data_IF_679187544482
#
_entry.id   IF_679187544482
#
_cell.length_a   1.000
_cell.length_b   1.000
_cell.length_c   1.000
_cell.angle_alpha   90.00
_cell.angle_beta   90.00
_cell.angle_gamma   90.00
#
_symmetry.space_group_name_H-M   'P 1'
#
loop_
_entity.id
_entity.type
_entity.pdbx_description
1 polymer ?
#
# COMPACT_ATOMS: atom_id res chain seq x y z
N UNK A 1 27.82 -35.25 -69.68
CA UNK A 1 29.42 -35.83 -69.24
C UNK A 1 29.72 -34.94 -68.07
N UNK A 2 29.15 -35.86 -66.44
CA UNK A 2 29.91 -35.56 -65.35
C UNK A 2 30.14 -33.70 -65.31
N UNK A 3 29.01 -33.19 -63.95
CA UNK A 3 29.45 -32.52 -62.71
C UNK A 3 30.63 -32.64 -61.97
N UNK A 4 31.57 -31.39 -61.91
CA UNK A 4 31.07 -31.51 -60.14
C UNK A 4 31.09 -29.51 -60.10
N UNK A 5 30.26 -29.24 -58.70
CA UNK A 5 29.98 -29.56 -57.64
C UNK A 5 31.45 -28.82 -57.07
N UNK A 6 31.27 -27.49 -56.54
CA UNK A 6 32.25 -26.74 -55.32
C UNK A 6 31.09 -26.30 -54.25
N UNK A 7 31.32 -26.81 -53.32
CA UNK A 7 30.70 -26.62 -51.96
C UNK A 7 31.79 -25.07 -51.65
N UNK A 8 31.14 -24.50 -51.43
CA UNK A 8 31.98 -22.81 -50.54
C UNK A 8 31.19 -23.39 -49.07
N UNK A 9 31.78 -23.39 -48.17
CA UNK A 9 31.31 -23.42 -46.70
C UNK A 9 31.73 -22.26 -46.25
N UNK A 10 30.58 -21.75 -45.66
CA UNK A 10 29.67 -20.14 -45.33
C UNK A 10 30.47 -20.85 -43.36
N UNK A 11 31.42 -19.86 -43.06
CA UNK A 11 31.60 -19.85 -41.70
C UNK A 11 30.81 -19.06 -41.36
N UNK A 12 29.49 -19.63 -40.46
CA UNK A 12 28.93 -18.32 -39.72
C UNK A 12 29.52 -17.63 -38.42
N UNK A 13 30.25 -16.70 -38.76
CA UNK A 13 30.55 -15.51 -37.68
C UNK A 13 29.93 -14.95 -37.05
N UNK A 14 29.24 -15.72 -35.55
CA UNK A 14 28.42 -14.96 -34.36
C UNK A 14 28.92 -14.31 -33.80
N UNK A 15 28.41 -12.58 -34.53
CA UNK A 15 28.71 -11.71 -33.25
C UNK A 15 28.12 -11.37 -32.02
N UNK A 16 28.90 -12.20 -31.00
CA UNK A 16 27.96 -12.12 -29.77
C UNK A 16 27.67 -10.25 -29.63
N UNK A 17 27.06 -9.47 -29.66
CA UNK A 17 26.84 -8.06 -29.29
C UNK A 17 26.74 -8.03 -27.97
N UNK A 18 27.73 -8.05 -27.14
CA UNK A 18 27.66 -7.93 -25.45
C UNK A 18 27.29 -7.03 -25.35
N UNK A 19 25.78 -6.61 -24.91
CA UNK A 19 25.63 -4.85 -24.45
C UNK A 19 26.19 -4.24 -23.16
N UNK A 20 26.68 -3.93 -23.53
CA UNK A 20 27.96 -2.64 -22.56
C UNK A 20 26.75 -1.78 -21.80
N UNK A 21 26.30 -2.22 -20.70
CA UNK A 21 25.91 -0.73 -20.09
C UNK A 21 26.55 0.12 -19.68
N UNK A 22 27.21 1.37 -20.15
CA UNK A 22 27.92 1.71 -19.64
C UNK A 22 27.40 3.51 -19.30
N UNK A 23 26.41 3.56 -20.12
CA UNK A 23 25.90 4.96 -20.15
C UNK A 23 24.77 5.24 -20.31
N UNK A 24 23.40 5.49 -19.18
CA UNK A 24 22.18 6.55 -19.80
C UNK A 24 21.93 7.21 -19.67
N UNK A 25 21.73 7.58 -21.01
CA UNK A 25 21.41 9.07 -21.73
C UNK A 25 20.34 9.83 -20.91
N UNK A 26 20.05 10.63 -21.04
CA UNK A 26 18.88 11.60 -21.39
C UNK A 26 18.05 11.55 -22.23
N UNK A 27 16.83 11.01 -21.86
CA UNK A 27 15.48 11.10 -22.74
C UNK A 27 14.56 12.39 -23.34
N UNK A 28 14.99 13.11 -24.39
CA UNK A 28 14.12 14.29 -24.55
C UNK A 28 12.73 14.01 -24.57
N UNK A 29 11.86 15.08 -23.60
CA UNK A 29 10.39 15.07 -23.43
C UNK A 29 9.83 15.20 -24.86
N UNK A 30 8.47 14.80 -25.02
CA UNK A 30 7.83 15.13 -26.59
C UNK A 30 7.43 16.29 -26.82
N UNK A 31 7.02 17.23 -25.51
CA UNK A 31 7.06 18.41 -25.67
C UNK A 31 8.18 19.83 -26.00
N UNK A 32 9.01 19.38 -25.32
CA UNK A 32 10.03 20.11 -25.45
C UNK A 32 11.37 19.27 -25.16
N UNK A 33 11.98 19.16 -26.29
CA UNK A 33 13.35 18.54 -25.95
C UNK A 33 14.53 18.90 -24.74
N UNK A 34 14.52 19.91 -24.55
CA UNK A 34 15.12 20.65 -23.29
C UNK A 34 14.99 20.15 -22.32
N UNK A 35 13.20 19.69 -21.60
CA UNK A 35 13.08 19.03 -20.83
C UNK A 35 13.56 17.81 -21.00
N UNK A 36 14.38 17.05 -19.98
CA UNK A 36 14.84 15.66 -20.39
C UNK A 36 14.50 14.95 -19.07
N UNK A 37 14.35 13.52 -19.35
CA UNK A 37 14.05 12.64 -18.35
C UNK A 37 15.30 11.50 -18.08
N UNK A 38 15.45 11.14 -16.80
CA UNK A 38 16.52 9.91 -17.02
C UNK A 38 15.78 8.82 -15.73
N UNK A 39 15.96 7.91 -16.51
CA UNK A 39 15.81 6.61 -15.66
C UNK A 39 17.12 6.25 -14.69
N UNK A 40 16.53 6.27 -13.54
CA UNK A 40 17.50 6.11 -13.11
C UNK A 40 17.48 4.46 -11.88
N UNK A 41 18.89 3.53 -11.80
CA UNK A 41 19.15 2.27 -12.24
C UNK A 41 19.91 1.88 -10.86
N UNK A 42 20.09 2.76 -9.94
CA UNK A 42 21.33 2.53 -8.74
C UNK A 42 22.55 2.77 -9.57
N UNK A 43 23.41 2.35 -10.64
CA UNK A 43 24.63 2.06 -11.20
C UNK A 43 24.96 2.82 -12.06
N UNK A 44 23.89 3.97 -12.28
CA UNK A 44 23.98 4.40 -14.01
C UNK A 44 24.45 5.65 -13.44
N UNK A 45 25.66 5.74 -14.23
CA UNK A 45 26.77 7.94 -14.89
C UNK A 45 25.58 8.41 -15.43
N UNK A 46 25.08 9.38 -15.05
CA UNK A 46 24.13 10.10 -15.69
C UNK A 46 24.93 11.41 -16.75
N UNK A 47 24.84 11.39 -17.65
CA UNK A 47 25.31 12.53 -18.53
C UNK A 47 24.39 13.75 -18.43
N UNK A 48 24.76 14.89 -18.38
CA UNK A 48 24.10 16.05 -19.06
C UNK A 48 24.94 16.95 -19.17
N UNK A 49 24.37 17.38 -20.76
CA UNK A 49 24.73 18.91 -21.76
C UNK A 49 24.40 19.62 -21.27
N UNK A 50 25.28 20.54 -20.70
CA UNK A 50 24.77 21.91 -20.37
C UNK A 50 25.86 22.96 -21.06
N UNK A 51 25.12 24.74 -21.05
CA UNK A 51 25.70 25.00 -21.65
C UNK A 51 26.22 26.39 -21.40
N UNK A 52 27.05 26.96 -21.35
CA UNK A 52 27.18 28.61 -20.80
C UNK A 52 26.01 29.48 -21.03
N UNK A 53 25.61 30.58 -20.32
CA UNK A 53 24.57 31.12 -20.42
C UNK A 53 23.01 30.85 -20.19
N UNK A 54 22.96 29.40 -19.66
CA UNK A 54 22.03 28.51 -20.17
C UNK A 54 22.03 27.76 -18.19
N UNK A 55 20.61 28.18 -17.24
CA UNK A 55 20.94 27.41 -16.55
C UNK A 55 20.14 25.63 -16.53
N UNK A 56 20.89 24.90 -16.22
CA UNK A 56 20.50 23.66 -15.74
C UNK A 56 19.76 22.97 -14.76
N UNK A 57 18.21 22.58 -14.71
CA UNK A 57 18.23 22.37 -13.11
C UNK A 57 17.76 20.59 -13.70
N UNK A 58 18.01 20.28 -12.11
CA UNK A 58 18.31 18.28 -11.86
C UNK A 58 17.35 18.07 -11.11
N UNK A 59 16.25 17.59 -11.24
CA UNK A 59 15.33 17.39 -10.37
C UNK A 59 15.16 15.94 -9.56
N UNK A 60 15.72 15.94 -8.86
CA UNK A 60 15.57 14.62 -7.88
C UNK A 60 13.69 14.59 -7.20
N UNK A 61 13.55 13.06 -6.47
CA UNK A 61 12.20 12.84 -5.98
C UNK A 61 11.84 13.60 -5.07
N UNK A 62 10.69 14.69 -4.77
CA UNK A 62 10.27 15.10 -3.64
C UNK A 62 10.06 14.89 -2.67
N UNK A 63 10.69 13.73 -2.46
CA UNK A 63 10.58 12.84 -0.99
C UNK A 63 12.12 12.53 -0.67
N UNK A 64 13.11 12.94 -1.30
CA UNK A 64 15.03 13.29 -1.16
C UNK A 64 15.24 14.94 -0.97
N UNK A 65 16.16 15.23 0.13
CA UNK A 65 16.63 16.30 0.06
C UNK A 65 18.27 16.16 0.26
N UNK A 66 18.93 16.86 -0.98
CA UNK A 66 20.17 17.19 -1.30
C UNK A 66 21.04 17.57 0.29
N UNK A 67 21.91 16.56 0.77
CA UNK A 67 22.85 16.70 1.65
C UNK A 67 24.06 17.39 1.36
N UNK A 68 24.81 16.98 0.15
CA UNK A 68 26.13 17.91 -0.06
C UNK A 68 26.08 17.35 -1.21
N UNK A 69 27.42 17.78 -2.14
CA UNK A 69 27.73 17.69 -3.42
C UNK A 69 29.25 17.96 -3.62
N UNK A 70 29.45 16.62 -3.96
CA UNK A 70 30.87 17.02 -4.89
C UNK A 70 31.26 16.96 -6.65
N UNK A 71 32.05 18.02 -6.74
CA UNK A 71 31.92 18.68 -8.59
C UNK A 71 33.76 18.39 -8.50
N UNK A 72 34.04 17.88 -9.39
CA UNK A 72 35.30 17.78 -9.98
C UNK A 72 36.07 19.31 -10.00
N UNK A 73 35.67 20.24 -11.04
CA UNK A 73 35.99 21.75 -11.20
C UNK A 73 34.35 22.87 -10.54
N UNK A 74 35.07 23.22 -9.46
CA UNK A 74 33.65 23.71 -9.04
C UNK A 74 34.21 25.18 -9.25
N UNK A 75 35.25 25.36 -10.10
CA UNK A 75 35.51 27.00 -10.21
C UNK A 75 35.17 27.19 -11.84
N UNK A 76 34.90 26.55 -12.27
CA UNK A 76 34.38 26.88 -13.85
C UNK A 76 32.78 26.91 -13.72
N UNK A 77 32.51 26.43 -12.68
CA UNK A 77 30.65 26.37 -12.30
C UNK A 77 30.08 26.83 -11.32
N UNK A 78 28.70 27.44 -11.70
CA UNK A 78 27.71 27.84 -10.45
C UNK A 78 27.18 26.98 -10.48
N UNK A 79 27.09 26.35 -8.89
CA UNK A 79 25.88 25.48 -8.10
C UNK A 79 25.24 25.87 -7.44
N UNK A 80 23.90 25.35 -7.25
CA UNK A 80 22.87 26.13 -5.68
C UNK A 80 21.64 24.59 -5.85
N UNK A 81 21.48 24.64 -4.43
CA UNK A 81 20.97 23.74 -4.11
C UNK A 81 19.02 24.33 -3.26
N UNK A 82 18.40 24.06 -4.44
CA UNK A 82 16.72 24.55 -3.41
C UNK A 82 15.94 23.32 -3.38
N UNK A 83 15.86 22.84 -1.85
CA UNK A 83 15.13 21.53 -1.64
C UNK A 83 15.84 20.17 -2.85
N UNK A 84 15.25 19.56 -3.13
CA UNK A 84 15.37 18.56 -4.29
C UNK A 84 15.68 18.93 -5.76
N UNK A 85 15.94 19.87 -5.32
CA UNK A 85 16.37 20.65 -6.76
C UNK A 85 17.92 21.07 -6.67
N UNK A 86 18.56 20.74 -7.96
CA UNK A 86 20.21 21.32 -7.93
C UNK A 86 20.41 21.87 -9.37
N UNK A 87 20.80 23.23 -8.56
CA UNK A 87 20.87 24.21 -9.94
C UNK A 87 22.08 24.59 -10.18
N UNK A 88 22.29 24.19 -11.90
CA UNK A 88 24.01 24.54 -12.14
C UNK A 88 24.10 25.25 -13.45
N UNK A 89 24.98 25.91 -13.58
CA UNK A 89 25.27 26.78 -14.86
C UNK A 89 26.71 26.55 -15.01
N UNK A 90 27.55 26.72 -16.05
CA UNK A 90 28.66 26.66 -16.38
C UNK A 90 29.49 28.11 -16.85
N UNK A 91 30.77 27.90 -16.15
CA UNK A 91 31.09 29.76 -16.65
C UNK A 91 31.64 29.41 -17.74
N UNK A 92 32.51 28.55 -18.69
CA UNK A 92 33.43 28.65 -19.42
C UNK A 92 32.76 27.27 -20.76
N UNK A 93 33.07 27.58 -21.89
CA UNK A 93 32.38 26.88 -22.69
C UNK A 93 33.22 25.95 -23.02
N UNK A 94 34.57 25.28 -22.23
CA UNK A 94 35.20 24.19 -22.03
C UNK A 94 35.26 23.90 -20.32
N UNK A 95 34.12 23.52 -19.73
CA UNK A 95 34.15 22.73 -18.14
C UNK A 95 33.50 21.70 -18.34
N UNK A 96 34.01 20.49 -19.00
CA UNK A 96 33.67 19.11 -18.62
C UNK A 96 34.04 18.78 -17.30
N UNK A 97 33.26 17.92 -17.10
CA UNK A 97 33.88 17.65 -15.44
C UNK A 97 32.74 16.86 -14.59
N UNK A 98 32.48 15.76 -13.18
CA UNK A 98 32.03 15.47 -12.77
C UNK A 98 31.08 15.92 -11.71
N UNK A 99 29.77 15.43 -11.06
CA UNK A 99 29.03 15.63 -10.50
C UNK A 99 28.50 14.44 -9.57
N UNK A 100 28.78 14.31 -8.04
CA UNK A 100 28.19 13.60 -7.02
C UNK A 100 27.14 14.49 -5.98
N UNK A 101 25.98 13.91 -6.43
CA UNK A 101 25.32 14.89 -5.49
C UNK A 101 25.33 13.44 -3.87
N UNK A 102 24.36 14.13 -3.31
CA UNK A 102 24.65 13.14 -1.77
C UNK A 102 23.51 13.26 -1.19
N UNK A 103 22.56 12.59 -1.32
CA UNK A 103 21.47 12.87 -0.12
C UNK A 103 20.91 12.19 0.50
N UNK A 104 19.43 12.95 1.36
CA UNK A 104 19.42 11.42 2.73
C UNK A 104 19.07 9.79 2.28
N UNK A 105 19.00 9.77 0.90
CA UNK A 105 18.47 8.36 0.20
C UNK A 105 19.64 7.72 -0.38
N UNK A 106 20.44 8.08 -1.56
CA UNK A 106 20.78 7.80 -2.48
C UNK A 106 22.38 8.68 -2.75
N UNK A 107 22.72 8.01 -3.78
CA UNK A 107 23.70 9.27 -4.44
C UNK A 107 24.25 9.01 -4.95
N UNK A 108 24.03 10.12 -6.03
CA UNK A 108 23.45 10.34 -7.51
C UNK A 108 25.10 10.88 -8.48
N UNK A 109 25.49 9.58 -9.58
CA UNK A 109 26.64 10.02 -10.04
C UNK A 109 26.83 10.79 -12.03
N UNK A 110 27.40 11.74 -11.93
CA UNK A 110 26.87 12.81 -13.04
C UNK A 110 27.85 13.23 -14.32
N UNK A 111 27.83 12.74 -15.32
CA UNK A 111 29.05 13.05 -16.16
C UNK A 111 28.52 14.74 -16.74
N UNK A 112 29.21 15.86 -16.31
CA UNK A 112 28.89 17.16 -17.00
C UNK A 112 29.50 17.53 -18.10
N UNK A 113 28.82 17.67 -19.30
CA UNK A 113 29.60 17.93 -20.67
C UNK A 113 28.93 19.70 -21.34
N UNK A 114 29.92 19.98 -21.37
CA UNK A 114 29.80 21.52 -21.86
C UNK A 114 29.44 21.41 -23.34
N UNK A 115 28.44 21.95 -23.79
CA UNK A 115 28.51 22.30 -25.44
C UNK A 115 27.57 23.45 -25.75
N UNK A 116 27.09 23.60 -26.81
CA UNK A 116 26.87 25.45 -27.22
C UNK A 116 25.12 25.25 -26.86
N UNK A 117 25.09 26.69 -26.78
CA UNK A 117 23.32 27.24 -26.00
C UNK A 117 22.86 26.62 -27.41
N UNK A 118 23.20 26.67 -28.27
CA UNK A 118 21.79 26.47 -29.30
C UNK A 118 22.26 24.50 -29.78
N UNK A 119 22.44 23.82 -28.95
CA UNK A 119 22.43 22.68 -29.50
C UNK A 119 20.92 21.90 -29.34
N UNK A 120 20.95 20.61 -29.85
CA UNK A 120 19.41 19.86 -29.50
C UNK A 120 19.59 19.42 -28.14
N UNK A 121 20.66 19.07 -27.65
CA UNK A 121 20.89 18.49 -26.46
C UNK A 121 20.65 18.82 -25.44
N UNK A 122 21.29 20.22 -25.59
CA UNK A 122 21.32 21.05 -24.17
C UNK A 122 19.86 20.90 -23.66
N UNK A 123 20.38 20.79 -21.73
CA UNK A 123 19.41 20.48 -21.11
C UNK A 123 19.03 21.69 -20.12
N UNK A 124 17.70 22.10 -20.33
CA UNK A 124 16.92 22.90 -19.12
C UNK A 124 16.81 22.30 -17.98
N UNK A 125 16.21 21.69 -18.22
CA UNK A 125 15.64 20.61 -16.67
C UNK A 125 15.69 19.09 -17.24
N UNK A 126 16.11 18.35 -16.08
CA UNK A 126 16.32 17.11 -15.99
C UNK A 126 16.02 16.63 -14.94
N UNK A 127 14.76 15.49 -14.71
CA UNK A 127 13.95 14.33 -13.99
C UNK A 127 14.50 13.30 -13.79
N UNK A 128 14.84 13.10 -12.61
CA UNK A 128 14.72 11.54 -12.63
C UNK A 128 13.83 11.31 -12.45
N UNK A 129 13.12 9.63 -12.67
CA UNK A 129 12.47 8.55 -12.70
C UNK A 129 13.29 7.40 -11.97
N UNK A 130 12.37 6.71 -11.04
CA UNK A 130 12.68 5.67 -10.20
C UNK A 130 12.12 4.95 -10.58
N UNK A 131 12.28 3.68 -10.90
CA UNK A 131 11.56 2.61 -11.22
C UNK A 131 10.88 1.75 -9.55
N UNK A 132 11.57 1.90 -9.32
CA UNK A 132 10.87 1.27 -7.45
C UNK A 132 10.15 2.24 -6.91
N UNK A 133 9.70 3.39 -7.31
CA UNK A 133 8.84 4.05 -6.30
C UNK A 133 7.54 3.62 -7.01
N UNK A 134 7.50 3.31 -8.25
CA UNK A 134 6.05 2.44 -8.64
C UNK A 134 5.84 1.16 -7.86
N UNK A 135 6.47 0.48 -7.41
CA UNK A 135 6.39 -0.45 -6.40
C UNK A 135 6.04 -0.81 -5.30
N UNK A 136 6.67 0.54 -4.53
CA UNK A 136 6.41 0.60 -2.91
C UNK A 136 4.83 1.45 -2.75
N UNK A 137 4.36 2.18 -3.80
CA UNK A 137 3.31 2.64 -4.30
C UNK A 137 2.20 2.18 -4.14
N UNK A 138 2.20 0.88 -5.18
CA UNK A 138 0.93 0.23 -5.68
C UNK A 138 0.94 -1.04 -3.64
N UNK A 139 2.16 -2.01 -3.27
CA UNK A 139 1.49 -2.21 -2.12
C UNK A 139 1.52 -1.77 -1.00
N UNK A 140 1.31 -0.22 -0.78
CA UNK A 140 0.46 0.64 0.00
C UNK A 140 -1.12 0.81 -0.25
N UNK A 141 -1.04 1.02 -1.46
CA UNK A 141 -2.57 1.04 -1.93
C UNK A 141 -3.49 0.21 -1.81
N UNK A 142 -2.54 -0.96 -2.08
CA UNK A 142 -3.35 -2.50 -2.22
C UNK A 142 -3.69 -3.04 -0.87
N UNK A 143 -2.56 -2.51 0.16
CA UNK A 143 -2.41 -2.23 1.68
C UNK A 143 -3.99 -1.37 2.39
N UNK A 144 -4.18 -0.51 1.60
CA UNK A 144 -5.30 0.91 2.11
C UNK A 144 -6.74 0.09 1.36
N UNK A 145 -6.67 -0.02 0.26
CA UNK A 145 -8.03 -1.17 -0.36
C UNK A 145 -8.35 -2.17 0.37
N UNK A 146 -7.79 -3.30 0.94
CA UNK A 146 -7.62 -4.11 1.82
C UNK A 146 -8.41 -4.03 3.07
N UNK A 147 -7.55 -2.77 3.70
CA UNK A 147 -7.86 -2.52 5.05
C UNK A 147 -9.68 -1.72 4.98
N UNK A 148 -9.95 -0.85 3.55
CA UNK A 148 -11.20 -0.05 3.92
C UNK A 148 -12.18 -1.38 3.44
N UNK A 149 -11.87 -2.22 2.79
CA UNK A 149 -13.09 -3.61 2.44
C UNK A 149 -13.10 -4.71 3.98
N UNK A 150 -12.40 -4.54 4.47
CA UNK A 150 -12.25 -5.46 5.52
C UNK A 150 -13.33 -4.57 6.57
N UNK A 151 -12.90 -3.01 6.57
CA UNK A 151 -14.02 -2.13 7.40
C UNK A 151 -15.49 -2.06 6.92
N UNK A 152 -15.69 -2.16 5.82
CA UNK A 152 -16.99 -2.10 5.42
C UNK A 152 -17.86 -3.42 5.39
N UNK A 153 -16.93 -4.51 5.14
CA UNK A 153 -17.52 -5.89 5.56
C UNK A 153 -17.42 -5.98 7.35
N UNK A 154 -17.22 -5.56 8.11
CA UNK A 154 -17.67 -5.98 9.37
C UNK A 154 -18.76 -4.36 9.62
N UNK A 155 -18.82 -3.40 8.63
CA UNK A 155 -19.88 -2.64 9.32
C UNK A 155 -21.04 -3.18 8.72
N UNK A 156 -20.81 -3.82 7.34
CA UNK A 156 -22.34 -4.63 6.89
C UNK A 156 -22.94 -5.84 7.94
N UNK A 157 -21.83 -6.53 8.15
CA UNK A 157 -22.07 -7.63 8.93
C UNK A 157 -22.80 -6.92 11.20
N UNK A 158 -22.48 -6.14 11.43
CA UNK A 158 -22.74 -5.33 12.30
C UNK A 158 -24.62 -4.80 11.90
N UNK A 159 -24.80 -4.41 10.75
CA UNK A 159 -25.84 -3.69 10.52
C UNK A 159 -26.80 -5.34 10.32
N UNK A 160 -26.38 -6.19 9.83
CA UNK A 160 -27.36 -7.57 9.88
C UNK A 160 -28.14 -7.78 10.94
N UNK A 161 -26.87 -8.12 12.61
CA UNK A 161 -27.76 -7.84 13.55
C UNK A 161 -29.33 -7.14 13.38
N UNK A 162 -29.44 -6.18 12.69
CA UNK A 162 -30.28 -5.02 12.75
C UNK A 162 -31.85 -5.62 11.85
N UNK A 163 -31.38 -6.32 10.72
CA UNK A 163 -32.08 -6.42 9.66
C UNK A 163 -33.35 -7.47 10.31
N UNK A 164 -34.34 -7.94 9.61
CA UNK A 164 -35.61 -8.35 9.73
C UNK A 164 -36.30 -8.31 10.92
N UNK A 165 -37.84 -8.75 11.53
CA UNK A 165 -38.39 -9.05 12.47
C UNK A 165 -37.89 -8.98 13.69
N UNK A 166 -37.84 -7.87 14.22
CA UNK A 166 -36.92 -7.76 15.71
C UNK A 166 -37.88 -8.33 16.89
N UNK A 167 -37.66 -9.37 17.26
CA UNK A 167 -38.36 -9.52 18.80
C UNK A 167 -37.31 -8.95 20.31
N UNK A 168 -37.81 -8.40 20.97
CA UNK A 168 -37.45 -7.98 22.00
C UNK A 168 -38.15 -8.37 23.69
N UNK A 169 -39.07 -9.13 23.17
CA UNK A 169 -39.94 -9.55 24.15
C UNK A 169 -39.58 -10.53 25.07
N UNK A 170 -38.57 -10.15 25.90
CA UNK A 170 -37.18 -11.42 27.13
C UNK A 170 -37.60 -10.83 28.11
N UNK A 171 -37.77 -11.98 29.00
CA UNK A 171 -37.85 -11.92 30.65
C UNK A 171 -36.36 -12.36 31.00
N UNK A 172 -35.94 -11.71 32.03
CA UNK A 172 -34.51 -11.52 32.53
C UNK A 172 -34.97 -11.94 34.09
N UNK A 173 -34.50 -12.90 35.09
CA UNK A 173 -34.01 -13.04 36.39
C UNK A 173 -32.86 -13.30 37.05
N UNK A 174 -32.27 -13.08 37.80
CA UNK A 174 -31.25 -12.96 38.37
C UNK A 174 -30.37 -12.06 38.84
N UNK A 175 -29.08 -11.88 39.26
CA UNK A 175 -28.42 -10.63 39.79
C UNK A 175 -28.15 -9.57 38.82
N UNK A 176 -28.25 -8.50 38.85
CA UNK A 176 -28.20 -7.45 37.95
C UNK A 176 -26.82 -7.44 37.09
N UNK A 177 -25.63 -8.06 37.86
CA UNK A 177 -24.31 -7.99 37.14
C UNK A 177 -24.43 -8.96 35.46
N UNK A 178 -25.18 -9.68 36.19
CA UNK A 178 -25.57 -11.09 34.42
C UNK A 178 -26.45 -10.33 33.74
N UNK A 179 -27.17 -9.37 33.93
CA UNK A 179 -28.03 -9.26 33.34
C UNK A 179 -27.91 -8.07 31.92
N UNK A 180 -28.25 -8.84 30.72
CA UNK A 180 -27.69 -7.79 29.48
C UNK A 180 -28.46 -6.36 29.82
N UNK A 181 -28.11 -5.10 29.14
CA UNK A 181 -28.57 -3.98 29.05
C UNK A 181 -29.92 -4.07 27.73
N UNK A 182 -29.48 -4.19 26.96
CA UNK A 182 -30.44 -5.15 25.75
C UNK A 182 -30.50 -5.91 25.07
N UNK A 183 -31.76 -6.72 24.73
CA UNK A 183 -31.62 -7.99 24.11
C UNK A 183 -32.80 -7.60 22.91
N UNK A 184 -32.42 -8.66 22.17
CA UNK A 184 -33.28 -8.97 20.96
C UNK A 184 -33.03 -10.25 19.82
N UNK A 185 -33.72 -10.38 19.25
CA UNK A 185 -33.43 -11.53 18.40
C UNK A 185 -33.78 -11.29 16.73
N UNK A 186 -33.27 -11.59 15.88
CA UNK A 186 -33.69 -10.90 14.45
C UNK A 186 -34.63 -12.40 13.94
N UNK A 187 -35.31 -13.09 14.41
CA UNK A 187 -35.35 -14.63 14.31
C UNK A 187 -34.46 -15.64 13.89
N UNK A 188 -33.03 -15.18 13.94
CA UNK A 188 -31.95 -16.21 13.27
C UNK A 188 -30.85 -16.37 14.32
N UNK A 189 -30.22 -15.21 14.94
CA UNK A 189 -29.29 -15.47 16.10
C UNK A 189 -30.30 -14.14 17.12
N UNK A 190 -29.91 -14.01 18.61
CA UNK A 190 -30.14 -13.48 19.43
C UNK A 190 -28.83 -12.71 20.07
N UNK A 191 -28.92 -11.43 20.11
CA UNK A 191 -28.15 -10.50 20.87
C UNK A 191 -28.21 -9.95 22.06
N UNK A 192 -27.51 -10.14 22.78
CA UNK A 192 -27.48 -9.38 24.65
C UNK A 192 -26.56 -8.55 24.49
N UNK A 193 -26.45 -7.24 24.67
CA UNK A 193 -25.93 -6.02 24.85
C UNK A 193 -25.46 -6.15 26.57
N UNK A 194 -23.93 -6.82 26.62
CA UNK A 194 -23.50 -6.28 28.39
C UNK A 194 -22.92 -4.92 28.19
N UNK A 195 -23.06 -4.98 29.93
CA UNK A 195 -22.52 -3.90 30.51
C UNK A 195 -20.59 -3.83 30.45
N UNK A 196 -19.62 -3.16 30.17
CA UNK A 196 -18.57 -3.36 30.25
C UNK A 196 -17.71 -2.80 31.37
N UNK A 197 -19.01 -2.52 32.01
CA UNK A 197 -18.78 -2.71 33.69
C UNK A 197 -18.15 -4.01 34.71
N UNK A 198 -18.98 -5.29 33.73
CA UNK A 198 -18.93 -6.23 34.06
C UNK A 198 -18.02 -7.42 33.17
N UNK A 199 -17.22 -8.44 33.58
CA UNK A 199 -16.91 -9.27 32.79
C UNK A 199 -18.14 -10.31 32.36
N UNK A 200 -18.22 -10.74 31.11
CA UNK A 200 -18.95 -11.77 30.11
C UNK A 200 -19.39 -12.59 31.26
N UNK A 201 -20.71 -12.77 31.33
CA UNK A 201 -21.23 -14.41 31.80
C UNK A 201 -20.90 -15.17 30.47
N UNK A 202 -21.01 -16.84 30.95
CA UNK A 202 -21.52 -17.55 30.20
C UNK A 202 -22.79 -18.06 29.91
N UNK A 203 -23.07 -18.10 28.66
CA UNK A 203 -24.56 -18.50 28.10
C UNK A 203 -24.20 -19.98 27.82
N UNK A 204 -25.63 -20.79 28.13
CA UNK A 204 -26.06 -21.82 27.94
C UNK A 204 -27.56 -21.90 27.77
N UNK A 205 -27.83 -22.84 27.23
CA UNK A 205 -29.46 -22.90 26.93
C UNK A 205 -30.07 -24.30 27.64
N UNK A 206 -31.42 -24.01 27.51
CA UNK A 206 -31.93 -25.83 28.19
C UNK A 206 -32.93 -26.14 26.84
N UNK A 207 -32.72 -27.18 26.29
CA UNK A 207 -32.92 -28.02 25.34
C UNK A 207 -34.33 -28.55 25.65
N UNK A 208 -35.36 -28.40 25.11
CA UNK A 208 -36.65 -29.28 24.92
C UNK A 208 -36.92 -30.22 25.99
N UNK A 209 -35.94 -31.06 25.84
CA UNK A 209 -35.62 -32.08 26.87
C UNK A 209 -36.00 -31.60 28.47
N UNK A 210 -35.41 -30.61 28.93
CA UNK A 210 -35.20 -30.08 30.09
C UNK A 210 -33.19 -30.08 30.52
N UNK A 211 -32.62 -30.61 29.28
CA UNK A 211 -31.29 -30.96 29.95
C UNK A 211 -30.77 -28.90 29.75
N UNK A 212 -29.72 -29.01 29.80
CA UNK A 212 -28.51 -27.72 29.65
C UNK A 212 -27.34 -28.09 28.98
N UNK A 213 -27.51 -27.41 27.99
CA UNK A 213 -26.42 -27.48 27.08
C UNK A 213 -25.54 -26.41 26.81
N UNK A 214 -24.31 -26.18 25.76
CA UNK A 214 -23.39 -25.40 25.39
C UNK A 214 -23.93 -25.08 24.34
N UNK A 215 -23.98 -23.67 24.01
CA UNK A 215 -24.54 -22.72 22.64
C UNK A 215 -23.18 -22.12 22.15
N UNK A 216 -23.37 -22.32 20.52
CA UNK A 216 -22.57 -21.72 20.01
C UNK A 216 -22.40 -20.16 19.88
N UNK A 217 -21.80 -19.01 20.89
CA UNK A 217 -21.90 -18.12 20.63
C UNK A 217 -20.62 -17.33 19.83
N UNK A 218 -20.41 -16.04 19.99
CA UNK A 218 -19.25 -15.01 19.56
C UNK A 218 -19.60 -13.54 20.15
N UNK A 219 -18.50 -12.71 20.31
CA UNK A 219 -18.68 -11.44 21.11
C UNK A 219 -18.42 -10.86 20.00
N UNK A 220 -19.42 -9.69 19.77
CA UNK A 220 -18.70 -8.09 19.52
C UNK A 220 -18.18 -7.01 20.34
N UNK A 221 -17.66 -6.85 20.70
CA UNK A 221 -17.55 -5.42 21.22
C UNK A 221 -17.87 -6.25 22.94
N UNK A 222 -19.37 -5.30 23.36
CA UNK A 222 -20.23 -5.60 24.38
C UNK A 222 -20.95 -6.56 24.24
N UNK A 223 -21.45 -7.04 23.29
CA UNK A 223 -22.62 -7.69 22.49
C UNK A 223 -22.01 -9.36 22.49
N UNK A 224 -22.76 -10.11 23.24
CA UNK A 224 -22.85 -11.43 23.20
C UNK A 224 -23.78 -12.11 21.95
N UNK A 225 -24.01 -12.66 20.70
CA UNK A 225 -24.56 -12.70 19.87
C UNK A 225 -24.77 -14.74 19.91
N UNK A 226 -26.14 -15.41 19.85
CA UNK A 226 -26.43 -16.60 20.32
C UNK A 226 -26.20 -16.72 18.41
N UNK A 227 -25.75 -18.05 18.11
CA UNK A 227 -25.91 -18.67 16.49
C UNK A 227 -27.67 -18.96 16.78
N UNK A 228 -28.65 -19.20 17.38
CA UNK A 228 -29.76 -19.29 17.12
C UNK A 228 -30.54 -18.69 18.28
N UNK A 229 -31.76 -18.77 17.87
CA UNK A 229 -32.71 -18.22 18.99
C UNK A 229 -33.34 -19.26 19.38
N UNK A 230 -32.97 -19.03 21.03
CA UNK A 230 -33.91 -20.42 22.33
C UNK A 230 -34.98 -19.67 22.96
N UNK A 231 -35.69 -20.19 23.57
CA UNK A 231 -36.52 -20.03 24.38
C UNK A 231 -36.20 -19.72 25.39
N UNK A 232 -35.23 -20.48 26.25
CA UNK A 232 -34.37 -20.15 27.37
C UNK A 232 -32.95 -20.12 27.31
N UNK A 233 -32.14 -19.08 28.23
CA UNK A 233 -30.87 -19.07 28.26
C UNK A 233 -30.83 -19.01 29.79
N UNK A 234 -29.49 -19.65 30.20
CA UNK A 234 -28.82 -19.66 31.71
C UNK A 234 -27.48 -18.68 31.38
N UNK A 235 -27.56 -18.07 32.56
CA UNK A 235 -25.83 -17.45 32.30
C UNK A 235 -25.39 -17.22 33.45
N UNK A 236 -24.40 -17.72 33.46
CA UNK A 236 -23.36 -18.14 34.40
C UNK A 236 -22.03 -17.48 34.53
N UNK A 237 -21.78 -16.76 35.92
CA UNK A 237 -20.63 -16.13 36.17
C UNK A 237 -20.02 -16.41 37.76
N UNK A 238 -19.35 -17.16 37.73
CA UNK A 238 -18.85 -18.12 39.18
C UNK A 238 -20.46 -18.81 40.24
N UNK A 239 -20.43 -18.22 40.97
CA UNK A 239 -21.60 -18.72 41.69
C UNK A 239 -22.70 -17.97 41.40
N UNK A 240 -22.52 -16.95 40.69
CA UNK A 240 -24.11 -16.36 39.75
C UNK A 240 -24.69 -17.03 38.90
N UNK A 241 -25.81 -16.97 38.90
CA UNK A 241 -26.91 -17.14 37.83
C UNK A 241 -28.07 -16.58 37.92
N UNK A 242 -28.41 -16.29 36.40
CA UNK A 242 -29.58 -15.18 35.73
C UNK A 242 -29.86 -16.29 34.35
N UNK A 243 -31.29 -16.09 34.70
CA UNK A 243 -32.11 -17.27 33.73
C UNK A 243 -33.28 -15.97 32.84
N UNK A 244 -33.08 -16.26 31.20
CA UNK A 244 -33.70 -15.38 30.54
C UNK A 244 -34.68 -16.53 29.97
N UNK A 245 -36.13 -15.64 29.64
CA UNK A 245 -36.91 -16.70 28.71
C UNK A 245 -37.80 -15.10 27.57
N UNK A 246 -37.40 -16.03 26.38
CA UNK A 246 -38.23 -15.59 24.97
C UNK A 246 -39.99 -15.61 25.53
N UNK A 247 -40.54 -14.82 25.12
CA UNK A 247 -42.05 -14.25 25.41
C UNK A 247 -42.57 -14.91 24.35
N UNK A 248 -41.72 -14.71 23.17
CA UNK A 248 -42.74 -14.37 21.57
C UNK A 248 -40.94 -15.14 20.73
N UNK A 249 -41.12 -16.35 20.89
CA UNK A 249 -40.02 -17.16 19.99
C UNK A 249 -40.16 -17.61 18.60
N UNK A 250 -39.28 -16.52 17.61
CA UNK A 250 -39.62 -16.79 16.04
C UNK A 250 -39.60 -18.80 16.16
N UNK A 251 -41.05 -19.51 15.34
CA UNK A 251 -40.69 -20.67 15.08
C UNK A 251 -39.52 -20.79 14.49
N UNK A 252 -39.01 -22.12 14.48
CA UNK A 252 -38.05 -22.88 13.83
C UNK A 252 -38.00 -22.92 12.55
N UNK A 253 -37.70 -22.35 11.94
CA UNK A 253 -37.64 -22.85 10.05
C UNK A 253 -37.10 -24.33 9.93
N UNK A 254 -37.65 -24.66 10.10
CA UNK A 254 -37.66 -26.13 9.55
C UNK A 254 -37.25 -26.07 8.37
N UNK A 255 -35.83 -26.57 7.66
CA UNK A 255 -35.29 -27.02 6.61
C UNK A 255 -35.66 -28.33 6.09
N UNK A 256 -36.53 -27.93 4.94
CA UNK A 256 -37.46 -29.25 4.36
C UNK A 256 -35.83 -30.01 3.68
#
# INVERSE_FOLDING_TARGET
MRIPAFLISLAGMTLVTGSLHAEVGTVPSASDARIQTVRFTGDNIIRIAAAEGVVTTIELSKSEAIKDFAMGDRDAWHAAVNGNLFVIKPKDVKADTNLTLFTNRRSYLFQLKTTHRNARNVAYWVRLQYPESDHATAEARALAKQEADRRQLKADLKASGLEGNLNYNYWIVGPNELQPLSMHDNGRQTYMLFSAANPLPAAFVIEPDGTESLVDYHVEDDTMVLHRVVPRVILRRGALVAGITNRSPALPIQSA
#
